data_IF_303409796640
#
_entry.id   IF_303409796640
#
_cell.length_a   1.000
_cell.length_b   1.000
_cell.length_c   1.000
_cell.angle_alpha   90.00
_cell.angle_beta   90.00
_cell.angle_gamma   90.00
#
_symmetry.space_group_name_H-M   'P 1'
#
loop_
_entity.id
_entity.type
_entity.pdbx_description
1 polymer ?
#
# COMPACT_ATOMS: atom_id res chain seq x y z
N UNK A 1 4.54 9.16 16.60
CA UNK A 1 4.83 9.24 14.89
C UNK A 1 4.83 7.58 14.73
N UNK A 2 5.51 6.78 14.68
CA UNK A 2 4.84 5.41 14.15
C UNK A 2 3.03 4.88 14.78
N UNK A 3 3.72 4.49 15.94
CA UNK A 3 2.66 4.33 16.96
C UNK A 3 1.49 5.15 16.84
N UNK A 4 0.91 6.41 16.17
CA UNK A 4 -0.01 7.16 16.13
C UNK A 4 -1.00 6.07 14.96
N UNK A 5 -0.28 6.09 13.75
CA UNK A 5 -0.37 5.99 12.38
C UNK A 5 -0.99 4.59 12.38
N UNK A 6 -0.40 3.09 13.32
CA UNK A 6 -1.33 2.14 14.18
C UNK A 6 -2.84 2.40 14.90
N UNK A 7 -2.78 3.29 16.05
CA UNK A 7 -3.89 3.25 16.76
C UNK A 7 -4.82 3.80 16.27
N UNK A 8 -5.22 4.92 15.41
CA UNK A 8 -6.28 6.46 15.39
C UNK A 8 -6.28 6.02 14.02
N UNK A 9 -6.18 5.40 13.40
CA UNK A 9 -6.69 4.82 12.06
C UNK A 9 -7.14 3.91 10.66
N UNK A 10 -7.82 3.60 10.46
CA UNK A 10 -9.03 2.70 10.06
C UNK A 10 -8.35 2.29 8.23
N UNK A 11 -7.81 1.46 8.32
CA UNK A 11 -6.70 0.66 7.21
C UNK A 11 -7.69 0.42 6.67
N UNK A 12 -7.79 0.59 4.66
CA UNK A 12 -8.41 -0.35 4.08
C UNK A 12 -7.51 -0.55 3.34
N UNK A 13 -7.91 -2.21 3.07
CA UNK A 13 -7.42 -3.19 2.38
C UNK A 13 -7.53 -2.78 0.97
N UNK A 14 -5.93 -2.43 0.38
CA UNK A 14 -5.91 -2.68 -0.96
C UNK A 14 -5.28 -3.23 -1.72
N UNK A 15 -4.59 -4.37 -1.27
CA UNK A 15 -4.74 -5.57 -1.66
C UNK A 15 -4.04 -6.57 -1.24
N UNK A 16 -4.85 -7.76 -1.25
CA UNK A 16 -4.85 -8.91 -0.21
C UNK A 16 -3.33 -9.08 0.34
N UNK A 17 -2.88 -10.28 0.59
CA UNK A 17 -2.06 -10.78 1.27
C UNK A 17 -1.56 -11.74 -0.25
N UNK A 18 -0.43 -11.44 -0.91
CA UNK A 18 -0.21 -12.65 -1.86
C UNK A 18 1.36 -13.07 -1.51
N UNK A 19 1.22 -14.04 -2.01
CA UNK A 19 2.31 -14.70 -1.96
C UNK A 19 3.82 -14.17 -2.86
N UNK A 20 4.93 -13.58 -2.31
CA UNK A 20 5.63 -13.52 -3.20
C UNK A 20 6.76 -14.05 -3.56
N UNK A 21 7.58 -14.10 -4.71
CA UNK A 21 8.71 -14.85 -5.47
C UNK A 21 9.94 -14.18 -4.95
N UNK A 22 11.26 -15.03 -4.21
CA UNK A 22 12.43 -14.28 -4.43
C UNK A 22 13.66 -13.58 -5.96
N UNK A 23 13.86 -12.65 -5.44
CA UNK A 23 14.82 -12.14 -7.03
C UNK A 23 13.31 -11.50 -8.50
N UNK A 24 12.66 -11.42 -8.10
CA UNK A 24 11.63 -11.35 -9.25
C UNK A 24 10.87 -9.95 -8.83
N UNK A 25 9.95 -9.18 -9.91
CA UNK A 25 9.51 -7.93 -9.71
C UNK A 25 8.25 -8.58 -10.33
N UNK A 26 7.43 -8.25 -9.32
CA UNK A 26 5.80 -8.46 -9.02
C UNK A 26 4.88 -7.43 -9.53
N UNK A 27 4.01 -7.14 -10.50
CA UNK A 27 3.09 -6.57 -10.92
C UNK A 27 1.63 -6.88 -10.50
N UNK A 28 1.33 -5.62 -10.35
CA UNK A 28 -0.12 -5.89 -9.89
C UNK A 28 -0.85 -4.51 -10.01
N UNK A 29 -2.48 -5.12 -11.31
CA UNK A 29 -3.02 -3.29 -11.85
C UNK A 29 -4.59 -4.41 -11.56
N UNK A 30 -4.86 -5.66 -11.88
CA UNK A 30 -6.15 -5.97 -11.69
C UNK A 30 -6.32 -6.63 -10.64
N UNK A 31 -5.14 -6.85 -9.24
CA UNK A 31 -5.24 -7.36 -7.83
C UNK A 31 -5.94 -5.94 -7.35
N UNK A 32 -5.56 -4.89 -7.51
CA UNK A 32 -5.38 -3.25 -6.83
C UNK A 32 -7.00 -3.56 -6.91
N UNK A 33 -7.66 -3.28 -5.55
CA UNK A 33 -9.27 -2.56 -4.62
C UNK A 33 -8.67 -1.24 -5.15
N UNK A 34 -10.17 -0.76 -5.56
CA UNK A 34 -10.75 0.83 -6.00
C UNK A 34 -10.72 0.94 -4.45
N UNK A 35 -10.23 1.88 -3.66
CA UNK A 35 -10.54 2.67 -2.32
C UNK A 35 -10.56 3.92 -2.34
N UNK A 36 -10.31 4.98 -3.51
CA UNK A 36 -10.29 6.30 -4.10
C UNK A 36 -8.98 6.58 -3.67
N UNK A 37 -9.16 8.16 -3.29
CA UNK A 37 -8.10 8.86 -3.13
C UNK A 37 -7.53 8.39 -1.63
N UNK A 38 -6.29 8.14 -1.67
CA UNK A 38 -5.64 8.14 -0.08
C UNK A 38 -4.13 8.71 -0.30
N UNK A 39 -4.00 9.18 1.22
CA UNK A 39 -2.31 10.21 1.20
C UNK A 39 -1.34 9.36 1.92
N UNK A 40 -1.81 8.26 2.35
CA UNK A 40 -1.09 7.16 2.79
C UNK A 40 -1.05 5.87 2.83
N UNK A 41 0.32 4.97 2.59
CA UNK A 41 0.22 3.57 2.51
C UNK A 41 0.87 2.81 3.37
N UNK A 42 0.29 1.39 3.78
CA UNK A 42 1.15 0.34 4.66
C UNK A 42 1.18 -0.36 3.95
N UNK A 43 3.01 -0.93 3.79
CA UNK A 43 3.19 -1.83 3.17
C UNK A 43 3.85 -2.77 4.42
N UNK A 44 3.07 -4.18 4.66
CA UNK A 44 3.66 -5.17 5.45
C UNK A 44 4.01 -6.26 4.38
N UNK A 45 5.26 -6.71 5.56
CA UNK A 45 6.03 -8.15 4.67
C UNK A 45 5.99 -8.92 5.93
N UNK A 46 5.10 -10.10 5.67
CA UNK A 46 5.18 -11.23 6.54
C UNK A 46 5.83 -12.87 5.84
N UNK A 47 6.76 -13.40 7.27
CA UNK A 47 6.47 -12.40 8.94
C UNK A 47 7.57 -11.86 8.79
N UNK A 48 8.63 -12.00 7.77
CA UNK A 48 9.60 -10.95 8.04
C UNK A 48 10.25 -10.99 6.69
N UNK A 49 11.37 -10.09 6.29
CA UNK A 49 12.58 -10.49 5.25
C UNK A 49 12.71 -9.01 5.01
N UNK A 50 12.97 -8.77 3.25
CA UNK A 50 13.72 -7.93 2.65
C UNK A 50 12.89 -7.90 1.13
N UNK A 51 12.30 -6.46 0.93
CA UNK A 51 11.83 -5.81 -0.59
C UNK A 51 12.73 -4.70 -1.13
N UNK A 52 13.51 -4.99 -2.25
CA UNK A 52 14.62 -3.74 -2.29
C UNK A 52 13.67 -2.90 -2.66
N UNK A 53 12.98 -2.68 -3.82
CA UNK A 53 12.07 -1.26 -3.71
C UNK A 53 10.36 -1.90 -3.79
N UNK A 54 9.40 -0.97 -3.48
CA UNK A 54 8.22 -0.75 -3.11
C UNK A 54 7.81 0.64 -4.54
N UNK A 55 6.69 0.18 -5.29
CA UNK A 55 6.29 0.83 -6.10
C UNK A 55 5.40 1.25 -5.68
N UNK A 56 4.76 2.77 -6.22
CA UNK A 56 3.33 3.06 -6.07
C UNK A 56 2.54 3.95 -7.25
N UNK A 57 1.91 3.11 -7.94
CA UNK A 57 1.42 4.33 -9.24
C UNK A 57 0.00 4.48 -8.90
N UNK A 58 -0.09 5.88 -9.26
CA UNK A 58 -1.34 6.64 -9.58
C UNK A 58 -1.40 7.95 -9.54
N UNK A 59 -2.61 8.22 -9.80
CA UNK A 59 -2.91 10.19 -10.10
C UNK A 59 -3.40 10.67 -9.19
N UNK A 60 -2.49 11.55 -9.19
CA UNK A 60 -2.85 12.88 -8.14
C UNK A 60 -4.32 12.95 -8.08
N UNK A 61 -4.69 13.32 -6.96
CA UNK A 61 -5.70 14.36 -6.61
C UNK A 61 -5.83 15.43 -6.00
N UNK A 62 -6.34 16.47 -7.12
CA UNK A 62 -5.79 17.85 -6.27
C UNK A 62 -6.97 18.19 -5.00
N UNK A 63 -6.43 18.49 -4.05
CA UNK A 63 -7.59 18.58 -2.82
C UNK A 63 -7.77 20.23 -3.03
N UNK A 64 -9.04 20.34 -3.59
CA UNK A 64 -9.71 21.64 -3.77
C UNK A 64 -10.16 22.19 -2.82
N UNK A 65 -9.37 22.25 -1.48
CA UNK A 65 -9.97 22.74 -0.20
C UNK A 65 -11.08 23.83 0.16
N UNK A 66 -12.36 23.64 0.37
CA UNK A 66 -13.29 24.33 0.91
C UNK A 66 -13.11 24.30 2.52
#
# INVERSE_FOLDING_TARGET
AIEELNSAQTWTEVLARTRLQAHTRHHFEDEIKAVGAVSHLRFNIYPDGGVSRLRVYGTIVKDNGE
#
